data_IF_703809868647
#
_entry.id   IF_703809868647
#
_cell.length_a   1.000
_cell.length_b   1.000
_cell.length_c   1.000
_cell.angle_alpha   90.00
_cell.angle_beta   90.00
_cell.angle_gamma   90.00
#
_symmetry.space_group_name_H-M   'P 1'
#
loop_
_entity.id
_entity.type
_entity.pdbx_description
1 polymer ?
#
# COMPACT_ATOMS: atom_id res chain seq x y z
N UNK A 1 -15.43 -10.07 -19.71
CA UNK A 1 -16.00 -10.47 -18.87
C UNK A 1 -16.27 -10.03 -17.43
N UNK A 2 -17.09 -10.03 -16.79
CA UNK A 2 -17.74 -8.72 -15.40
C UNK A 2 -17.30 -10.02 -14.49
N UNK A 3 -16.68 -9.14 -13.56
CA UNK A 3 -15.93 -9.84 -12.21
C UNK A 3 -16.56 -9.31 -10.92
N UNK A 4 -16.16 -10.00 -9.98
CA UNK A 4 -17.21 -9.56 -8.70
C UNK A 4 -16.02 -9.63 -7.81
N UNK A 5 -14.95 -8.66 -7.17
CA UNK A 5 -14.19 -7.91 -6.54
C UNK A 5 -14.24 -7.99 -5.26
N UNK A 6 -13.76 -8.72 -4.32
CA UNK A 6 -13.62 -8.39 -2.37
C UNK A 6 -12.05 -7.33 -2.82
N UNK A 7 -12.37 -6.33 -2.58
CA UNK A 7 -10.89 -5.10 -1.89
C UNK A 7 -11.24 -5.16 -0.73
N UNK A 8 -10.28 -6.17 0.43
CA UNK A 8 -10.21 -6.03 1.52
C UNK A 8 -9.00 -4.89 1.99
N UNK A 9 -9.15 -3.99 2.97
CA UNK A 9 -8.42 -2.53 3.10
C UNK A 9 -8.92 -1.90 1.74
N UNK A 10 -9.76 -1.31 1.13
CA UNK A 10 -10.02 -0.67 0.32
C UNK A 10 -10.44 0.71 0.64
N UNK A 11 -10.41 1.07 2.04
CA UNK A 11 -10.67 2.22 2.37
C UNK A 11 -9.03 2.93 2.94
N UNK A 12 -7.98 2.21 2.65
CA UNK A 12 -6.65 2.54 3.09
C UNK A 12 -6.06 3.13 1.79
N UNK A 13 -4.97 3.77 1.40
CA UNK A 13 -4.26 4.68 0.65
C UNK A 13 -4.05 3.84 -1.06
N UNK A 14 -3.22 2.55 -1.00
CA UNK A 14 -3.81 1.92 -2.15
C UNK A 14 -4.73 1.26 -2.29
N UNK A 15 -5.77 0.44 -1.51
CA UNK A 15 -6.97 0.01 -1.53
C UNK A 15 -7.94 1.15 -1.96
N UNK A 16 -8.15 2.59 -2.11
CA UNK A 16 -8.68 3.06 -2.65
C UNK A 16 -8.87 3.80 -3.86
N UNK A 17 -7.40 3.60 -4.22
CA UNK A 17 -6.75 3.40 -5.80
C UNK A 17 -7.30 2.44 -6.61
N UNK A 18 -7.00 1.26 -5.88
CA UNK A 18 -7.74 0.06 -6.83
C UNK A 18 -8.47 -0.11 -7.09
N UNK A 19 -10.04 0.37 -5.88
CA UNK A 19 -11.53 0.58 -6.13
C UNK A 19 -11.70 1.64 -7.10
N UNK A 20 -11.19 2.92 -7.20
CA UNK A 20 -11.37 3.80 -7.90
C UNK A 20 -11.08 3.24 -9.56
N UNK A 21 -10.01 2.68 -9.19
CA UNK A 21 -9.34 2.15 -11.06
C UNK A 21 -10.68 1.07 -11.68
N UNK A 22 -10.90 0.54 -10.75
CA UNK A 22 -11.71 -0.74 -11.22
C UNK A 22 -13.30 -0.21 -11.80
N UNK A 23 -13.59 0.52 -10.69
CA UNK A 23 -15.09 1.24 -11.34
C UNK A 23 -14.86 2.56 -11.91
N UNK A 24 -14.00 3.21 -11.90
CA UNK A 24 -14.18 3.94 -12.78
C UNK A 24 -14.16 3.54 -14.66
N UNK A 25 -12.95 2.33 -14.66
CA UNK A 25 -11.71 1.82 -16.00
C UNK A 25 -12.68 0.58 -16.03
N UNK A 26 -13.75 -0.15 -15.93
CA UNK A 26 -14.37 -0.96 -16.01
C UNK A 26 -15.73 -1.49 -15.72
N UNK A 27 -16.15 -2.61 -15.90
CA UNK A 27 -17.50 -2.88 -15.26
C UNK A 27 -17.78 -3.87 -14.72
N UNK A 28 -16.75 -3.87 -13.90
CA UNK A 28 -16.76 -5.23 -12.74
C UNK A 28 -17.27 -4.24 -11.26
N UNK A 29 -17.66 -5.71 -10.29
CA UNK A 29 -18.31 -4.82 -9.42
C UNK A 29 -17.60 -5.14 -7.96
N UNK A 30 -17.42 -4.04 -7.16
CA UNK A 30 -16.40 -3.86 -5.99
C UNK A 30 -17.06 -4.22 -4.62
N UNK A 31 -16.69 -5.23 -4.13
CA UNK A 31 -17.16 -4.81 -2.05
C UNK A 31 -15.90 -5.30 -1.76
N UNK A 32 -15.90 -3.91 -0.99
CA UNK A 32 -14.86 -3.06 0.01
C UNK A 32 -15.20 -3.36 1.23
N UNK A 33 -13.98 -3.94 1.90
CA UNK A 33 -14.27 -4.58 2.96
C UNK A 33 -12.69 -4.28 4.05
N UNK A 34 -13.27 -3.64 4.78
CA UNK A 34 -12.78 -2.44 5.92
C UNK A 34 -13.11 -2.05 7.00
N UNK A 35 -12.36 -2.58 8.37
CA UNK A 35 -12.53 -2.02 9.31
C UNK A 35 -12.63 -0.71 9.96
N UNK A 36 -12.23 0.35 9.15
CA UNK A 36 -11.90 1.80 9.85
C UNK A 36 -10.92 2.02 10.49
N UNK A 37 -9.54 1.56 10.39
CA UNK A 37 -8.94 2.01 11.49
C UNK A 37 -8.52 3.27 10.92
N UNK A 38 -7.67 4.43 11.80
CA UNK A 38 -6.73 4.84 11.97
C UNK A 38 -6.48 5.79 10.49
N UNK A 39 -5.90 4.36 9.86
CA UNK A 39 -5.98 4.95 8.37
C UNK A 39 -7.08 4.82 7.27
N UNK A 40 -7.96 4.25 7.56
CA UNK A 40 -8.80 3.53 6.78
C UNK A 40 -9.87 5.14 6.58
N UNK A 41 -10.53 5.20 5.53
CA UNK A 41 -11.21 6.62 5.10
C UNK A 41 -12.23 6.56 4.47
N UNK A 42 -13.29 6.49 3.93
CA UNK A 42 -14.27 6.65 3.39
C UNK A 42 -14.33 7.47 2.51
N UNK A 43 -13.90 9.14 2.89
CA UNK A 43 -13.81 10.20 1.85
C UNK A 43 -12.93 9.73 0.16
N UNK A 44 -11.90 8.97 0.91
CA UNK A 44 -10.86 8.49 -0.21
C UNK A 44 -11.52 7.43 -1.29
N UNK A 45 -13.29 7.39 -1.31
CA UNK A 45 -13.98 6.68 -1.97
C UNK A 45 -15.07 7.51 -2.41
N UNK A 46 -15.10 8.68 -1.92
CA UNK A 46 -16.40 9.76 -2.22
C UNK A 46 -16.51 9.43 -3.80
N UNK A 47 -15.54 9.63 -4.87
CA UNK A 47 -15.64 9.72 -5.95
C UNK A 47 -16.51 8.45 -7.33
N UNK A 48 -15.84 7.28 -6.00
CA UNK A 48 -16.94 6.26 -6.80
C UNK A 48 -17.99 5.76 -5.88
N UNK A 49 -18.42 5.81 -4.61
CA UNK A 49 -19.33 5.49 -3.31
C UNK A 49 -20.84 5.60 -4.05
N UNK A 50 -21.10 6.33 -4.73
CA UNK A 50 -22.68 6.52 -5.16
C UNK A 50 -22.70 5.23 -7.11
N UNK A 51 -21.87 4.55 -6.77
CA UNK A 51 -22.21 3.77 -8.05
C UNK A 51 -22.52 2.26 -7.80
N UNK A 52 -23.59 2.28 -8.27
CA UNK A 52 -24.32 0.43 -8.29
C UNK A 52 -23.56 -0.53 -8.37
N UNK A 53 -22.37 0.04 -8.56
CA UNK A 53 -21.63 -1.49 -8.75
C UNK A 53 -20.06 -1.44 -7.61
N UNK A 54 -20.78 -0.72 -6.71
CA UNK A 54 -20.02 -0.14 -5.17
C UNK A 54 -20.86 -1.03 -4.16
N UNK A 55 -20.48 -1.52 -3.20
CA UNK A 55 -20.48 -2.21 -1.99
C UNK A 55 -19.41 -1.50 -0.82
N UNK A 56 -20.22 -1.20 0.43
CA UNK A 56 -19.14 -1.50 1.49
C UNK A 56 -19.42 -2.38 2.57
N UNK A 57 -18.70 -3.04 3.14
CA UNK A 57 -18.71 -4.06 4.32
C UNK A 57 -17.45 -3.29 5.45
N UNK A 58 -17.95 -2.97 6.59
CA UNK A 58 -17.38 -2.96 8.18
C UNK A 58 -17.31 -3.98 8.82
N UNK A 59 -15.83 -4.41 8.48
CA UNK A 59 -15.38 -5.99 8.64
C UNK A 59 -14.14 -5.93 8.86
N UNK A 60 -13.68 -6.62 10.06
CA UNK A 60 -12.36 -6.95 9.86
C UNK A 60 -12.23 -8.56 9.40
N UNK A 61 -10.88 -8.48 8.98
CA UNK A 61 -10.66 -9.53 8.38
C UNK A 61 -10.23 -10.80 9.05
N UNK A 62 -9.97 -10.54 10.94
CA UNK A 62 -9.91 -11.64 11.80
C UNK A 62 -11.00 -12.32 12.18
N UNK A 63 -12.61 -11.63 11.27
CA UNK A 63 -13.86 -12.02 11.79
C UNK A 63 -14.61 -12.93 10.50
N UNK A 64 -14.38 -14.37 11.31
CA UNK A 64 -14.29 -15.27 10.28
C UNK A 64 -16.31 -15.70 9.92
N UNK A 65 -17.02 -15.07 11.04
CA UNK A 65 -18.35 -15.12 10.78
C UNK A 65 -18.96 -14.10 9.45
N UNK A 66 -18.34 -12.56 9.61
CA UNK A 66 -18.70 -11.73 9.16
C UNK A 66 -18.06 -12.23 7.44
N UNK A 67 -16.64 -12.64 7.53
CA UNK A 67 -15.94 -12.89 5.80
C UNK A 67 -17.35 -14.14 5.56
N UNK A 68 -17.20 -15.37 5.82
CA UNK A 68 -18.37 -16.00 5.67
C UNK A 68 -19.63 -15.89 4.99
N UNK A 69 -20.00 -14.90 5.71
CA UNK A 69 -21.29 -14.17 5.05
C UNK A 69 -21.02 -13.29 4.16
N UNK A 70 -20.33 -12.19 4.10
CA UNK A 70 -19.72 -11.47 3.13
C UNK A 70 -19.46 -12.64 1.32
N UNK A 71 -18.56 -13.52 1.77
CA UNK A 71 -18.69 -14.40 0.76
C UNK A 71 -20.20 -15.27 0.10
N UNK A 72 -20.66 -15.52 1.23
CA UNK A 72 -21.88 -16.11 0.83
C UNK A 72 -23.07 -15.02 -0.28
N UNK A 73 -22.82 -13.93 0.72
CA UNK A 73 -24.08 -12.92 0.00
C UNK A 73 -23.25 -12.36 -1.58
N UNK A 74 -22.15 -12.06 -1.68
CA UNK A 74 -21.46 -11.37 -2.48
C UNK A 74 -20.85 -12.46 -3.61
N UNK A 75 -21.12 -13.44 -3.45
CA UNK A 75 -20.20 -14.39 -4.14
C UNK A 75 -19.04 -13.99 -5.15
N UNK A 76 -17.85 -13.51 -4.62
CA UNK A 76 -16.80 -13.41 -5.54
C UNK A 76 -16.10 -13.78 -6.94
N UNK A 77 -16.00 -13.46 -7.80
CA UNK A 77 -14.84 -13.96 -8.17
C UNK A 77 -13.35 -13.80 -8.47
N UNK A 78 -13.25 -12.91 -7.48
CA UNK A 78 -11.67 -12.21 -7.27
C UNK A 78 -11.82 -11.71 -5.97
N UNK A 79 -10.67 -11.99 -4.72
CA UNK A 79 -10.04 -11.60 -4.03
C UNK A 79 -8.63 -10.57 -4.02
N UNK A 80 -8.86 -9.65 -3.66
CA UNK A 80 -7.56 -8.72 -3.83
C UNK A 80 -6.86 -8.06 -2.40
N UNK A 81 -6.46 -9.19 -1.27
CA UNK A 81 -6.00 -8.82 -0.20
C UNK A 81 -5.26 -7.56 0.22
N UNK A 82 -5.45 -6.04 0.31
CA UNK A 82 -4.23 -5.31 0.74
C UNK A 82 -5.01 -5.23 2.54
N UNK A 83 -5.98 -5.56 3.22
CA UNK A 83 -5.94 -4.99 4.48
C UNK A 83 -4.77 -5.23 5.20
N UNK A 84 -4.05 -4.57 6.07
CA UNK A 84 -2.62 -4.81 6.65
C UNK A 84 -2.11 -3.46 7.76
N UNK A 85 -2.30 -3.83 8.96
CA UNK A 85 -1.27 -3.19 9.74
C UNK A 85 0.24 -2.89 8.71
N UNK A 86 0.44 -1.18 8.03
CA UNK A 86 1.50 -1.41 7.32
C UNK A 86 2.76 -0.16 7.77
N UNK A 87 2.38 0.48 9.04
CA UNK A 87 3.22 1.35 9.59
C UNK A 87 4.56 1.06 10.28
N UNK A 88 6.09 1.34 9.70
CA UNK A 88 7.43 0.14 10.21
C UNK A 88 7.52 0.86 12.26
N UNK A 89 7.17 2.21 11.75
CA UNK A 89 7.88 2.86 13.44
C UNK A 89 6.60 2.16 14.51
N UNK A 90 5.07 2.06 13.83
CA UNK A 90 3.86 1.23 14.91
C UNK A 90 4.74 -0.28 15.32
N UNK A 91 5.09 -0.46 14.47
CA UNK A 91 5.37 -2.06 14.60
C UNK A 91 6.39 -2.04 15.57
N UNK A 92 7.26 -1.21 15.34
CA UNK A 92 8.21 -0.85 16.58
C UNK A 92 7.74 -1.14 18.33
N UNK A 93 6.71 0.57 18.36
CA UNK A 93 6.22 0.54 19.09
C UNK A 93 5.07 -0.80 19.97
N UNK A 94 4.66 -1.55 19.27
CA UNK A 94 3.29 -2.11 19.12
C UNK A 94 3.42 -3.61 18.10
N UNK A 95 4.04 -4.08 18.04
CA UNK A 95 4.06 -5.05 17.41
C UNK A 95 3.16 -6.27 17.22
N UNK A 96 2.29 -6.33 18.78
CA UNK A 96 1.15 -7.17 18.39
C UNK A 96 -0.21 -7.17 17.53
N UNK A 97 -0.39 -5.69 17.61
CA UNK A 97 -1.43 -5.63 16.72
C UNK A 97 -1.31 -6.39 15.13
N UNK A 98 0.26 -6.05 14.49
CA UNK A 98 0.87 -6.26 12.97
C UNK A 98 0.54 -8.09 13.20
N UNK A 99 1.13 -8.39 14.03
CA UNK A 99 0.26 -10.60 14.28
C UNK A 99 -0.89 -10.55 13.70
N UNK A 100 -1.49 -9.98 14.74
CA UNK A 100 -2.56 -10.24 14.86
C UNK A 100 -3.57 -9.72 13.56
N UNK A 101 -3.85 -8.57 12.51
CA UNK A 101 -4.01 -8.01 11.68
C UNK A 101 -3.33 -9.24 10.30
N UNK A 102 -1.84 -9.08 10.40
CA UNK A 102 -1.25 -9.68 9.22
C UNK A 102 -1.12 -10.99 8.92
N UNK A 103 -1.37 -11.54 9.84
CA UNK A 103 -1.01 -13.01 10.29
C UNK A 103 -2.14 -13.97 10.06
N UNK A 104 -2.68 -13.39 11.25
CA UNK A 104 -4.54 -14.08 11.84
C UNK A 104 -4.70 -13.82 10.93
N UNK A 105 -5.36 -12.58 10.52
CA UNK A 105 -6.48 -11.92 9.24
C UNK A 105 -5.86 -12.47 8.05
N UNK A 106 -4.86 -12.72 7.67
CA UNK A 106 -4.61 -13.51 6.52
C UNK A 106 -5.14 -14.66 6.84
N UNK A 107 -4.52 -15.21 7.88
CA UNK A 107 -5.13 -16.44 7.96
C UNK A 107 -6.50 -16.64 8.13
N UNK A 108 -7.40 -15.77 8.35
CA UNK A 108 -8.86 -15.97 8.78
C UNK A 108 -9.53 -16.03 7.59
N UNK A 109 -9.34 -14.87 6.41
CA UNK A 109 -9.67 -14.73 5.28
C UNK A 109 -9.11 -15.81 4.22
N UNK A 110 -8.18 -16.36 4.70
CA UNK A 110 -7.49 -17.56 3.40
C UNK A 110 -8.69 -18.86 3.39
N UNK A 111 -8.92 -19.06 4.93
CA UNK A 111 -10.13 -19.96 5.28
C UNK A 111 -11.22 -19.54 4.68
N UNK A 112 -12.15 -18.68 5.36
CA UNK A 112 -12.95 -18.33 4.35
C UNK A 112 -12.88 -18.47 2.85
N UNK A 113 -12.18 -18.15 2.07
CA UNK A 113 -11.77 -18.13 0.67
C UNK A 113 -11.48 -19.16 0.17
N UNK A 114 -10.74 -20.04 1.10
CA UNK A 114 -11.15 -21.63 0.65
C UNK A 114 -12.01 -22.52 1.01
N UNK A 115 -12.94 -21.93 1.85
CA UNK A 115 -14.55 -22.74 2.35
C UNK A 115 -15.09 -22.04 0.92
N UNK A 116 -15.06 -21.12 0.41
CA UNK A 116 -16.16 -20.50 -0.53
C UNK A 116 -15.64 -20.81 -1.73
N UNK A 117 -14.31 -21.40 -2.25
CA UNK A 117 -13.82 -21.94 -3.40
C UNK A 117 -13.79 -23.76 -3.05
N UNK A 118 -14.21 -24.14 -2.36
CA UNK A 118 -14.63 -25.82 -2.17
C UNK A 118 -15.82 -25.63 -2.55
N UNK A 119 -17.12 -24.74 -2.30
CA UNK A 119 -18.67 -24.79 -2.55
C UNK A 119 -18.77 -24.56 -4.09
N UNK A 120 -17.42 -23.70 -4.75
CA UNK A 120 -17.85 -23.40 -6.57
C UNK A 120 -18.09 -24.91 -6.89
N UNK A 121 -18.78 -24.74 -8.25
CA UNK A 121 -18.66 -25.59 -9.37
C UNK A 121 -16.93 -25.75 -9.90
N UNK A 122 -17.19 -26.46 -11.11
CA UNK A 122 -15.71 -26.40 -11.57
C UNK A 122 -15.35 -24.91 -12.67
N UNK A 123 -16.38 -24.79 -13.16
CA UNK A 123 -16.28 -23.03 -13.77
C UNK A 123 -16.22 -22.02 -13.11
N UNK A 124 -16.86 -21.96 -11.67
CA UNK A 124 -16.50 -21.21 -10.77
C UNK A 124 -15.01 -21.30 -10.01
N UNK A 125 -14.46 -22.59 -10.09
CA UNK A 125 -13.49 -22.82 -9.23
C UNK A 125 -11.95 -22.59 -10.48
N UNK A 126 -12.15 -22.45 -11.94
CA UNK A 126 -11.27 -21.91 -12.93
C UNK A 126 -11.73 -20.52 -13.01
N UNK A 127 -12.63 -20.19 -13.08
CA UNK A 127 -12.25 -18.13 -12.58
C UNK A 127 -11.81 -17.79 -11.44
N UNK A 128 -11.60 -18.46 -10.04
CA UNK A 128 -11.39 -17.59 -8.98
C UNK A 128 -10.39 -17.35 -8.95
N UNK A 129 -10.22 -16.38 -8.09
CA UNK A 129 -8.52 -16.02 -7.73
C UNK A 129 -8.85 -14.99 -6.67
N UNK A 130 -7.44 -15.36 -5.83
CA UNK A 130 -6.82 -14.98 -4.80
C UNK A 130 -5.93 -14.02 -4.89
N UNK A 131 -5.67 -12.74 -4.87
CA UNK A 131 -4.41 -12.13 -4.90
C UNK A 131 -4.07 -11.27 -3.76
N UNK A 132 -2.99 -11.48 -2.88
CA UNK A 132 -2.55 -10.84 -1.87
C UNK A 132 -1.20 -10.04 -2.35
N UNK A 133 -1.40 -8.72 -1.66
CA UNK A 133 -0.89 -7.50 -2.00
C UNK A 133 0.61 -7.32 -0.21
N UNK A 134 1.56 -7.60 -1.14
CA UNK A 134 2.81 -7.54 0.36
C UNK A 134 3.90 -6.48 -0.43
N UNK A 135 5.18 -6.36 -0.23
CA UNK A 135 5.95 -5.36 -0.08
C UNK A 135 7.48 -5.57 -0.36
N UNK A 136 8.29 -5.14 -0.79
CA UNK A 136 9.61 -5.81 -1.14
C UNK A 136 10.63 -5.32 0.55
N UNK A 137 9.81 -4.94 1.45
CA UNK A 137 10.74 -4.88 2.38
C UNK A 137 10.74 -6.38 2.87
N UNK A 138 10.01 -7.18 2.26
CA UNK A 138 10.25 -8.86 2.92
C UNK A 138 11.28 -9.19 3.13
N UNK A 139 12.39 -8.19 1.40
CA UNK A 139 13.44 -8.80 1.05
C UNK A 139 14.68 -8.77 1.92
N UNK A 140 14.56 -7.68 2.77
CA UNK A 140 15.40 -7.16 3.45
C UNK A 140 16.19 -6.18 2.85
N UNK A 141 17.55 -5.93 3.25
CA UNK A 141 18.75 -4.75 3.39
C UNK A 141 19.07 -4.98 1.85
N UNK A 142 19.27 -4.49 0.51
CA UNK A 142 20.35 -4.61 -0.36
C UNK A 142 21.73 -4.23 0.06
N UNK A 143 22.81 -5.23 -0.11
CA UNK A 143 23.83 -4.98 -0.05
C UNK A 143 25.00 -4.02 -0.90
N UNK A 144 24.52 -4.06 -2.45
CA UNK A 144 25.46 -3.30 -3.29
C UNK A 144 24.90 -2.92 -4.16
N UNK A 145 25.03 -1.71 -4.85
CA UNK A 145 24.48 -0.31 -5.58
C UNK A 145 23.70 -0.90 -6.46
N UNK A 146 24.10 -2.18 -7.23
CA UNK A 146 23.59 -2.29 -8.15
C UNK A 146 22.64 -3.61 -8.39
N UNK A 147 22.26 -4.05 -7.11
CA UNK A 147 21.33 -5.14 -6.91
C UNK A 147 20.37 -4.84 -6.81
N UNK A 148 19.45 -5.75 -7.30
CA UNK A 148 18.00 -5.64 -7.19
C UNK A 148 17.17 -6.70 -6.37
N UNK A 149 15.74 -6.76 -6.19
CA UNK A 149 15.36 -7.67 -5.72
C UNK A 149 14.13 -8.64 -6.45
N UNK A 150 14.58 -9.45 -6.61
CA UNK A 150 13.83 -10.50 -7.86
C UNK A 150 12.70 -11.47 -6.79
N UNK A 151 11.65 -11.92 -7.68
CA UNK A 151 11.18 -12.73 -7.09
C UNK A 151 11.15 -14.18 -6.63
N UNK A 152 12.45 -14.28 -7.23
CA UNK A 152 13.20 -15.53 -6.30
C UNK A 152 14.37 -14.89 -5.47
N UNK A 153 14.81 -13.95 -4.71
CA UNK A 153 15.38 -13.38 -3.98
C UNK A 153 14.88 -13.97 -2.53
N UNK A 154 15.96 -14.53 -1.65
CA UNK A 154 15.28 -14.79 -0.07
C UNK A 154 14.76 -13.76 0.63
N UNK A 155 13.72 -13.95 1.57
CA UNK A 155 12.86 -13.28 2.54
C UNK A 155 14.08 -13.10 3.38
N UNK A 156 14.32 -12.23 3.89
CA UNK A 156 15.34 -11.61 4.88
C UNK A 156 14.90 -10.03 5.96
N UNK A 157 13.55 -10.67 6.49
CA UNK A 157 12.58 -8.69 6.64
C UNK A 157 13.60 -8.57 8.15
N UNK A 158 13.45 -7.31 8.21
CA UNK A 158 14.18 -6.38 9.43
C UNK A 158 13.23 -6.13 10.70
N UNK A 159 11.93 -5.55 10.23
CA UNK A 159 11.28 -4.77 10.93
C UNK A 159 9.82 -6.39 11.60
N UNK A 160 9.07 -5.63 12.75
CA UNK A 160 8.19 -7.05 12.65
C UNK A 160 7.33 -6.65 12.00
N UNK A 161 7.17 -5.47 11.05
CA UNK A 161 6.43 -5.45 10.04
C UNK A 161 6.45 -5.87 8.90
N UNK A 162 7.19 -5.65 8.62
CA UNK A 162 8.16 -6.46 7.29
C UNK A 162 8.01 -8.15 7.51
N UNK A 163 8.43 -8.67 8.42
CA UNK A 163 8.12 -9.62 8.92
C UNK A 163 6.73 -10.88 9.27
N UNK A 164 5.82 -9.97 9.82
CA UNK A 164 4.54 -10.26 9.76
C UNK A 164 4.21 -10.36 7.72
N UNK A 165 4.34 -9.53 7.15
CA UNK A 165 4.09 -9.33 5.88
C UNK A 165 4.28 -10.66 4.75
N UNK A 166 5.52 -10.96 5.54
CA UNK A 166 7.01 -11.93 4.80
C UNK A 166 6.16 -13.20 5.55
N UNK A 167 5.51 -13.40 6.71
CA UNK A 167 4.65 -14.58 7.28
C UNK A 167 3.35 -14.66 6.71
N UNK A 168 2.67 -14.03 6.34
CA UNK A 168 1.39 -13.72 5.34
C UNK A 168 1.42 -14.08 3.86
N UNK A 169 2.57 -13.99 3.19
CA UNK A 169 3.26 -14.56 1.83
C UNK A 169 2.91 -16.05 1.82
N UNK A 170 3.88 -16.37 3.02
CA UNK A 170 4.28 -17.83 2.96
C UNK A 170 2.79 -18.05 3.15
N UNK A 171 2.05 -18.08 4.13
CA UNK A 171 0.73 -18.55 4.42
C UNK A 171 -0.16 -18.42 2.47
N UNK A 172 -0.15 -17.28 2.30
CA UNK A 172 -0.79 -17.30 0.95
C UNK A 172 0.15 -18.48 -0.08
N UNK A 173 1.24 -18.60 -0.09
CA UNK A 173 2.05 -19.48 -1.23
C UNK A 173 1.75 -20.86 -0.32
N UNK A 174 1.88 -21.16 0.75
CA UNK A 174 1.30 -22.42 1.73
C UNK A 174 -0.49 -22.85 0.98
N UNK A 175 -1.17 -21.81 1.24
CA UNK A 175 -2.51 -22.51 0.78
C UNK A 175 -2.81 -22.86 -0.99
N UNK A 176 -1.71 -22.20 -1.68
CA UNK A 176 -2.29 -22.45 -2.95
C UNK A 176 -1.01 -23.67 -3.26
N UNK A 177 -0.13 -24.44 -2.50
CA UNK A 177 0.58 -25.55 -2.77
C UNK A 177 -0.13 -27.01 -2.04
N UNK A 178 -0.84 -26.70 -0.89
CA UNK A 178 -1.56 -27.77 0.13
C UNK A 178 -3.08 -28.12 -0.17
N UNK A 179 -3.60 -27.05 -0.40
CA UNK A 179 -4.96 -26.97 -0.61
C UNK A 179 -5.26 -25.99 -2.12
N UNK A 180 -5.06 -26.28 -3.09
CA UNK A 180 -5.03 -26.17 -4.46
C UNK A 180 -5.66 -24.44 -4.61
N UNK A 181 -6.17 -23.59 -3.51
CA UNK A 181 -6.25 -22.31 -4.00
C UNK A 181 -5.53 -21.46 -4.81
N UNK A 182 -5.85 -20.95 -5.38
CA UNK A 182 -5.68 -20.48 -6.61
C UNK A 182 -5.28 -18.56 -6.44
N UNK A 183 -4.10 -18.51 -5.52
CA UNK A 183 -3.25 -17.94 -5.14
C UNK A 183 -2.11 -16.89 -5.71
N UNK A 184 -1.99 -15.70 -5.64
CA UNK A 184 -0.77 -15.20 -6.32
C UNK A 184 -0.46 -14.00 -4.84
N UNK A 185 0.68 -14.00 -5.40
CA UNK A 185 1.26 -12.55 -4.80
C UNK A 185 1.88 -11.29 -5.59
N UNK A 186 1.59 -10.34 -5.05
CA UNK A 186 2.68 -8.89 -5.41
C UNK A 186 3.35 -8.47 -4.55
N UNK A 187 4.83 -8.20 -4.72
CA UNK A 187 5.33 -7.40 -3.46
C UNK A 187 5.60 -5.93 -4.34
N UNK A 188 5.21 -4.85 -3.55
CA UNK A 188 5.74 -3.58 -4.37
C UNK A 188 6.55 -2.68 -3.76
N UNK A 189 7.28 -1.75 -4.47
CA UNK A 189 8.29 -1.10 -3.83
C UNK A 189 6.97 0.01 -3.12
N UNK A 190 8.10 1.23 -2.64
CA UNK A 190 7.49 2.62 -2.29
C UNK A 190 6.29 3.52 -2.53
N UNK A 191 5.21 3.22 -2.39
CA UNK A 191 4.07 3.95 -2.82
C UNK A 191 3.50 5.22 -2.93
N UNK A 192 3.45 6.00 -3.39
CA UNK A 192 3.13 7.77 -3.43
C UNK A 192 2.14 8.24 -3.94
N UNK A 193 1.24 8.93 -3.87
CA UNK A 193 0.31 10.00 -4.44
C UNK A 193 -0.73 10.41 -3.67
N UNK A 194 -2.18 10.86 -4.16
CA UNK A 194 -3.12 11.18 -3.44
C UNK A 194 -3.64 10.03 -2.85
N UNK A 195 -3.98 10.57 -1.70
CA UNK A 195 -4.87 9.99 -0.28
C UNK A 195 -3.93 9.43 0.54
N UNK A 196 -2.64 9.53 0.75
CA UNK A 196 -1.83 8.98 1.55
C UNK A 196 -2.00 9.75 3.04
N UNK A 197 -2.11 8.50 3.65
CA UNK A 197 -2.05 8.92 5.26
C UNK A 197 -0.61 9.60 5.67
N UNK A 198 -0.83 10.79 5.94
CA UNK A 198 0.08 11.90 6.42
C UNK A 198 1.02 11.29 7.60
N UNK A 199 0.74 10.03 7.66
CA UNK A 199 2.19 10.10 8.70
C UNK A 199 3.43 9.30 8.06
N UNK A 200 3.33 9.21 6.46
CA UNK A 200 3.93 8.60 6.02
C UNK A 200 5.11 10.04 5.24
N UNK A 201 6.41 9.90 5.02
CA UNK A 201 7.13 10.88 4.27
C UNK A 201 7.02 12.08 3.68
N UNK A 202 6.59 11.52 2.27
CA UNK A 202 5.83 12.47 1.85
C UNK A 202 4.74 13.15 1.55
N UNK A 203 3.72 13.01 2.63
CA UNK A 203 2.32 13.49 2.91
C UNK A 203 2.46 14.03 4.36
N UNK A 204 3.57 13.87 4.76
CA UNK A 204 3.90 14.83 6.32
C UNK A 204 4.66 15.74 5.87
N UNK A 205 5.87 15.73 4.94
CA UNK A 205 6.27 16.68 4.22
C UNK A 205 5.90 18.35 3.72
N UNK A 206 4.72 17.33 3.12
CA UNK A 206 3.94 18.09 2.56
C UNK A 206 3.11 19.45 3.41
N UNK A 207 2.53 18.15 4.52
CA UNK A 207 1.53 19.20 5.11
C UNK A 207 2.34 19.78 6.56
N UNK A 208 3.57 19.19 6.71
CA UNK A 208 4.53 20.26 8.00
C UNK A 208 5.09 21.31 7.12
N UNK A 209 5.35 20.86 5.56
CA UNK A 209 5.91 22.28 5.36
C UNK A 209 4.94 23.39 5.23
N UNK A 210 3.82 23.10 4.56
CA UNK A 210 2.31 24.29 4.83
C UNK A 210 2.26 24.69 6.38
N UNK A 211 2.44 24.25 7.20
CA UNK A 211 1.97 24.50 8.81
C UNK A 211 3.11 25.09 9.08
N UNK A 212 4.22 25.42 8.38
CA UNK A 212 5.55 26.20 8.69
C UNK A 212 5.72 25.41 9.97
N UNK A 213 6.02 23.96 9.74
CA UNK A 213 6.33 22.85 11.20
C UNK A 213 8.17 22.67 10.26
N UNK A 214 8.84 22.03 11.29
CA UNK A 214 9.77 21.03 10.92
C UNK A 214 9.81 19.51 10.32
N UNK A 215 10.91 19.47 9.24
CA UNK A 215 10.95 19.14 8.15
C UNK A 215 11.57 17.37 8.39
N UNK A 216 11.17 16.60 9.36
CA UNK A 216 12.28 15.42 10.33
C UNK A 216 12.71 14.70 8.83
N UNK A 217 14.20 14.68 8.89
CA UNK A 217 14.79 13.43 7.79
C UNK A 217 15.91 12.88 8.90
N UNK A 218 15.41 11.60 8.80
CA UNK A 218 16.44 10.43 9.55
C UNK A 218 17.44 10.50 9.52
N UNK A 219 18.44 10.27 10.05
CA UNK A 219 20.32 10.61 9.83
C UNK A 219 20.50 11.22 9.31
N UNK A 220 21.18 11.21 8.11
CA UNK A 220 21.53 11.71 6.87
C UNK A 220 20.00 12.03 5.51
N UNK A 221 19.31 11.30 5.90
CA UNK A 221 18.05 11.11 4.63
C UNK A 221 19.10 10.34 3.56
N UNK A 222 20.23 9.31 3.72
CA UNK A 222 20.58 8.59 2.78
C UNK A 222 19.71 7.54 2.45
N UNK A 223 19.16 6.66 2.72
CA UNK A 223 18.58 5.83 2.99
C UNK A 223 17.24 5.75 1.48
N UNK A 224 17.76 4.96 0.42
CA UNK A 224 17.19 4.99 -0.98
C UNK A 224 16.13 4.00 -0.84
N UNK A 225 14.97 4.47 -1.60
CA UNK A 225 13.89 3.61 -2.27
C UNK A 225 13.48 3.88 -3.38
N UNK A 226 13.08 3.07 -3.76
CA UNK A 226 12.23 3.00 -5.51
C UNK A 226 10.76 3.42 -5.08
N UNK A 227 10.02 4.62 -5.77
CA UNK A 227 8.48 4.84 -5.87
C UNK A 227 8.12 4.82 -6.47
N UNK A 228 7.12 4.30 -6.23
CA UNK A 228 6.06 4.21 -7.59
C UNK A 228 4.94 4.78 -7.03
N UNK A 229 4.19 5.56 -8.38
CA UNK A 229 3.04 6.41 -8.24
C UNK A 229 1.79 5.60 -8.06
N UNK A 230 0.83 5.60 -7.04
CA UNK A 230 -0.39 4.95 -6.62
C UNK A 230 -1.02 4.26 -7.79
N UNK A 231 -1.52 5.11 -8.34
CA UNK A 231 -2.22 4.29 -9.63
C UNK A 231 -1.71 4.24 -10.83
N UNK A 232 -0.43 4.08 -10.92
CA UNK A 232 0.23 2.91 -11.67
C UNK A 232 0.41 1.60 -11.26
N UNK A 233 0.51 1.69 -9.58
CA UNK A 233 0.38 0.69 -8.66
C UNK A 233 -1.08 -0.15 -8.73
N UNK A 234 -2.04 0.29 -8.67
CA UNK A 234 -3.04 0.18 -8.84
C UNK A 234 -3.90 -0.68 -10.04
N UNK A 235 -3.58 -0.17 -11.38
CA UNK A 235 -3.17 -0.57 -12.86
C UNK A 235 -2.87 -1.84 -12.58
N UNK A 236 -1.26 -2.24 -11.85
CA UNK A 236 -0.68 -3.21 -11.80
C UNK A 236 -0.99 -4.14 -10.89
N UNK A 237 -1.87 -3.85 -9.97
CA UNK A 237 -2.61 -5.22 -9.24
C UNK A 237 -3.96 -5.58 -10.12
N UNK A 238 -4.84 -4.51 -10.28
CA UNK A 238 -6.18 -5.48 -11.46
C UNK A 238 -5.32 -6.04 -11.95
N UNK A 239 -4.00 -5.50 -13.34
CA UNK A 239 -3.97 -6.64 -14.07
C UNK A 239 -3.60 -8.21 -13.50
N UNK A 240 -2.71 -7.76 -12.45
CA UNK A 240 -2.23 -8.98 -11.96
C UNK A 240 -3.86 -9.96 -11.55
N UNK A 241 -4.52 -9.23 -10.56
CA UNK A 241 -5.49 -9.81 -10.24
C UNK A 241 -6.47 -10.70 -11.05
N UNK A 242 -6.26 -10.31 -12.89
CA UNK A 242 -7.13 -10.45 -13.69
C UNK A 242 -6.45 -11.43 -14.50
N UNK A 243 -5.16 -11.61 -14.81
CA UNK A 243 -4.47 -11.87 -15.70
C UNK A 243 -3.36 -12.62 -15.64
N UNK A 244 -2.66 -12.34 -14.03
CA UNK A 244 -1.38 -12.78 -13.36
C UNK A 244 -1.76 -14.47 -13.50
N UNK A 245 -0.51 -15.13 -13.10
CA UNK A 245 -0.28 -16.69 -13.36
C UNK A 245 -0.98 -17.30 -11.49
N UNK A 246 -2.16 -17.99 -11.36
CA UNK A 246 -1.89 -18.62 -10.04
C UNK A 246 -0.76 -19.28 -9.66
N UNK A 247 -0.05 -19.34 -8.42
CA UNK A 247 0.95 -19.82 -7.69
C UNK A 247 2.45 -18.72 -8.10
N UNK A 248 1.66 -17.93 -8.75
CA UNK A 248 3.48 -16.95 -9.34
C UNK A 248 3.39 -15.56 -8.39
N UNK A 249 4.74 -15.17 -7.80
CA UNK A 249 4.93 -13.63 -7.35
C UNK A 249 5.29 -12.60 -8.56
N UNK A 250 4.85 -11.88 -8.30
CA UNK A 250 5.02 -10.31 -9.51
C UNK A 250 5.78 -9.78 -8.72
N UNK A 251 6.97 -8.81 -8.77
CA UNK A 251 7.44 -7.50 -8.25
C UNK A 251 6.77 -6.48 -8.84
N UNK A 252 6.53 -5.10 -8.24
CA UNK A 252 5.81 -4.06 -9.35
C UNK A 252 6.76 -2.74 -8.47
N UNK A 253 7.59 -2.04 -9.22
CA UNK A 253 8.49 -1.41 -9.29
C UNK A 253 8.19 0.01 -10.00
N UNK A 254 8.79 0.99 -9.74
CA UNK A 254 8.71 2.09 -10.14
C UNK A 254 9.89 2.71 -11.23
N UNK A 255 11.03 1.72 -10.92
CA UNK A 255 12.19 2.35 -11.51
C UNK A 255 12.53 3.97 -10.89
N UNK A 256 12.22 4.13 -9.62
CA UNK A 256 12.48 5.61 -9.72
C UNK A 256 13.29 5.52 -8.31
N UNK A 257 14.31 4.89 -8.11
CA UNK A 257 15.47 5.11 -7.18
C UNK A 257 15.92 6.26 -6.82
N UNK A 258 15.43 7.29 -5.07
CA UNK A 258 15.92 8.39 -4.81
C UNK A 258 15.72 7.96 -3.39
N UNK A 259 16.82 9.15 -2.78
CA UNK A 259 17.58 9.45 -1.40
C UNK A 259 16.33 9.96 -0.66
N UNK A 260 16.02 9.71 0.37
CA UNK A 260 15.15 10.86 1.48
C UNK A 260 15.38 12.23 1.33
N UNK A 261 16.70 12.23 1.45
CA UNK A 261 16.97 13.53 1.41
C UNK A 261 16.25 14.49 0.09
N UNK A 262 16.91 13.88 -1.11
CA UNK A 262 16.54 14.29 -2.40
C UNK A 262 14.04 14.17 -2.54
N UNK A 263 13.38 13.21 -2.53
CA UNK A 263 12.78 13.45 -2.48
C UNK A 263 12.03 14.67 -1.52
N UNK A 264 12.63 14.99 -0.03
CA UNK A 264 12.07 16.20 0.96
C UNK A 264 12.84 17.40 0.22
N UNK A 265 13.74 17.70 -0.33
CA UNK A 265 14.51 18.80 -1.31
C UNK A 265 13.42 18.83 -2.74
N UNK A 266 12.88 17.95 -3.05
CA UNK A 266 12.20 18.07 -4.54
C UNK A 266 10.69 18.32 -4.22
N UNK A 267 10.01 18.32 -2.87
CA UNK A 267 8.99 18.39 -2.18
C UNK A 267 8.91 19.75 -2.43
N UNK A 268 9.62 20.66 -1.35
CA UNK A 268 10.25 21.97 -0.85
C UNK A 268 10.23 23.00 -2.32
N UNK A 269 11.01 22.28 -3.19
CA UNK A 269 11.44 23.18 -4.51
C UNK A 269 9.79 23.23 -5.31
N UNK A 270 8.92 21.95 -5.14
CA UNK A 270 7.49 22.59 -5.72
C UNK A 270 6.90 23.34 -4.94
N UNK A 271 6.46 23.47 -3.97
CA UNK A 271 5.99 23.92 -2.52
C UNK A 271 6.39 25.61 -2.73
N UNK A 272 7.54 25.73 -3.10
CA UNK A 272 8.56 27.23 -3.11
C UNK A 272 7.73 27.84 -4.75
N UNK A 273 7.82 26.83 -5.83
CA UNK A 273 6.86 27.60 -6.74
C UNK A 273 5.41 27.48 -6.90
N UNK A 274 4.77 26.37 -6.22
CA UNK A 274 3.17 26.32 -6.39
C UNK A 274 2.44 27.12 -5.42
N UNK A 275 3.37 27.34 -4.20
CA UNK A 275 2.77 28.02 -2.71
C UNK A 275 3.89 28.56 -2.10
N UNK A 276 4.39 29.33 -2.80
CA UNK A 276 5.35 29.90 -1.64
C UNK A 276 5.05 30.54 -0.10
N UNK A 277 6.15 30.31 0.49
CA UNK A 277 5.60 31.23 1.70
C UNK A 277 5.78 32.64 1.86
N UNK A 278 4.74 33.52 2.72
CA UNK A 278 4.47 34.66 2.82
C UNK A 278 5.24 35.66 3.51
N UNK A 279 6.64 34.93 3.85
CA UNK A 279 7.62 35.30 4.30
C UNK A 279 9.29 35.57 3.48
N UNK A 280 8.93 34.63 2.19
CA UNK A 280 9.59 34.60 1.18
C UNK A 280 10.92 33.84 1.54
N UNK A 281 11.06 32.96 2.15
CA UNK A 281 12.22 32.06 3.02
C UNK A 281 11.89 30.62 2.06
N UNK A 282 12.57 30.02 1.39
CA UNK A 282 12.17 28.46 0.96
C UNK A 282 11.64 28.23 2.32
N UNK A 283 10.83 26.54 1.69
CA UNK A 283 10.77 25.35 2.35
C UNK A 283 11.88 24.47 2.68
N UNK A 284 12.73 24.27 1.99
CA UNK A 284 13.99 23.92 2.91
C UNK A 284 14.56 24.22 3.69
N UNK A 285 14.71 25.11 4.30
CA UNK A 285 14.94 26.01 5.46
C UNK A 285 14.23 25.67 7.09
N UNK A 286 13.05 24.67 6.54
CA UNK A 286 12.50 24.07 7.92
C UNK A 286 12.97 22.36 7.75
N UNK A 287 13.77 21.82 7.03
CA UNK A 287 14.45 20.80 7.05
C UNK A 287 15.41 20.37 8.64
N UNK A 288 15.25 19.60 9.19
CA UNK A 288 15.99 18.95 10.58
C UNK A 288 16.36 17.33 10.15
N UNK A 289 17.17 17.25 10.52
CA UNK A 289 17.89 15.90 10.88
C UNK A 289 17.77 15.75 12.06
N UNK A 290 16.81 14.34 12.04
CA UNK A 290 16.88 13.34 13.57
C UNK A 290 17.44 12.20 13.58
N UNK A 291 17.88 11.76 14.84
CA UNK A 291 17.98 10.65 14.91
C UNK A 291 17.54 9.39 13.90
N UNK A 292 18.17 8.86 13.50
CA UNK A 292 17.52 7.56 12.93
C UNK A 292 16.98 6.47 13.93
N UNK A 293 16.08 5.96 12.92
CA UNK A 293 15.26 4.59 13.70
C UNK A 293 15.97 3.60 13.70
N UNK A 294 15.54 2.32 14.94
CA UNK A 294 16.50 1.10 14.52
C UNK A 294 15.75 0.29 13.66
N UNK A 295 17.00 -0.51 13.13
CA UNK A 295 16.42 -1.37 11.90
C UNK A 295 15.99 -0.55 10.75
N UNK A 296 16.54 0.54 10.67
CA UNK A 296 16.37 1.21 9.30
C UNK A 296 17.21 0.56 8.06
N UNK A 297 16.39 -0.07 7.18
CA UNK A 297 17.20 -0.54 5.98
C UNK A 297 17.75 0.36 4.76
N UNK A 298 19.04 0.57 4.40
CA UNK A 298 19.60 1.67 3.69
C UNK A 298 18.93 1.39 2.22
N UNK A 299 18.71 0.44 1.46
CA UNK A 299 18.48 0.43 0.55
C UNK A 299 17.43 -0.62 -0.09
N UNK A 300 16.02 0.13 -0.47
CA UNK A 300 15.46 -1.09 -1.53
C UNK A 300 15.11 -0.45 -3.07
N UNK A 301 15.15 -1.42 -3.71
CA UNK A 301 15.42 -1.39 -5.16
C UNK A 301 14.79 -2.77 -5.53
N UNK A 302 13.47 -2.99 -6.99
CA UNK A 302 13.44 -3.95 -7.00
C UNK A 302 13.06 -4.06 -8.26
N UNK A 303 13.54 -4.89 -8.48
CA UNK A 303 13.31 -5.57 -10.82
C UNK A 303 11.78 -6.47 -10.96
N UNK A 304 11.24 -5.18 -11.36
CA UNK A 304 9.86 -5.18 -12.34
C UNK A 304 9.97 -6.31 -13.21
N UNK A 305 10.50 -6.48 -14.36
CA UNK A 305 10.92 -6.60 -15.67
C UNK A 305 10.44 -7.72 -15.82
N UNK A 306 9.84 -8.70 -14.76
CA UNK A 306 8.67 -10.35 -15.22
C UNK A 306 7.15 -9.82 -15.09
N UNK A 307 6.63 -8.27 -14.49
CA UNK A 307 5.50 -8.21 -15.11
C UNK A 307 5.42 -7.46 -16.14
N UNK A 308 6.62 -6.89 -16.26
CA UNK A 308 6.16 -6.09 -17.86
C UNK A 308 6.75 -7.31 -19.01
N UNK A 309 7.29 -8.41 -18.87
CA UNK A 309 7.35 -9.31 -19.75
C UNK A 309 6.33 -9.95 -19.97
N UNK A 310 5.79 -10.63 -18.61
CA UNK A 310 4.07 -11.85 -18.49
C UNK A 310 3.03 -10.77 -19.08
N UNK A 311 2.70 -9.54 -18.83
CA UNK A 311 1.50 -8.78 -18.42
C UNK A 311 1.41 -8.07 -19.33
N UNK A 312 2.72 -6.93 -20.02
CA UNK A 312 2.59 -5.55 -20.28
C UNK A 312 2.98 -4.98 -19.86
N UNK A 313 2.90 -4.80 -18.43
CA UNK A 313 2.92 -3.38 -17.42
C UNK A 313 4.52 -2.79 -17.60
N UNK A 314 3.77 -1.60 -17.17
CA UNK A 314 5.29 -0.38 -16.92
C UNK A 314 4.35 0.73 -16.22
N UNK A 315 4.85 1.43 -15.60
CA UNK A 315 5.17 2.37 -14.93
C UNK A 315 4.13 3.61 -16.12
N UNK A 316 3.45 4.27 -15.83
CA UNK A 316 3.26 5.62 -16.66
C UNK A 316 3.57 7.35 -16.30
N UNK A 317 4.01 6.88 -15.22
CA UNK A 317 4.65 7.75 -14.05
C UNK A 317 6.17 8.15 -13.89
N UNK A 318 6.65 9.27 -14.44
CA UNK A 318 8.03 9.13 -13.49
C UNK A 318 7.59 9.52 -12.40
N UNK A 319 9.55 9.53 -11.36
CA UNK A 319 9.04 10.61 -10.17
C UNK A 319 8.67 11.63 -10.00
N UNK A 320 9.59 12.44 -10.89
CA UNK A 320 9.46 13.74 -11.36
C UNK A 320 7.67 14.12 -11.84
N UNK A 321 7.04 13.81 -12.61
CA UNK A 321 5.51 14.10 -12.89
C UNK A 321 4.42 13.50 -11.82
N UNK A 322 5.00 12.00 -11.17
CA UNK A 322 3.87 12.10 -10.29
C UNK A 322 4.12 12.52 -8.80
N UNK A 323 5.45 13.35 -8.26
CA UNK A 323 5.47 14.35 -7.05
C UNK A 323 5.14 15.06 -7.39
N UNK A 324 5.01 15.96 -8.59
CA UNK A 324 4.25 17.08 -8.65
C UNK A 324 2.97 16.68 -8.86
N UNK A 325 2.20 15.92 -9.37
CA UNK A 325 0.78 16.00 -9.39
C UNK A 325 0.39 15.14 -7.35
N UNK A 326 1.17 14.98 -7.13
CA UNK A 326 1.08 14.28 -5.82
C UNK A 326 1.49 15.80 -4.48
N UNK A 327 2.11 16.72 -4.74
CA UNK A 327 2.27 17.76 -4.30
C UNK A 327 0.92 18.87 -4.95
N UNK A 328 0.51 19.28 -6.32
CA UNK A 328 -0.82 19.49 -6.49
C UNK A 328 -2.03 18.84 -5.76
N UNK A 329 -2.27 17.85 -5.60
CA UNK A 329 -3.07 17.52 -5.01
C UNK A 329 -3.38 17.49 -3.68
N UNK A 330 -2.30 17.46 -2.85
CA UNK A 330 -2.35 17.97 -1.59
C UNK A 330 -2.84 19.35 -1.31
N UNK A 331 -2.02 20.24 -1.84
CA UNK A 331 -2.26 22.06 -2.19
C UNK A 331 -3.63 21.75 -2.62
N UNK A 332 -4.81 21.28 -3.59
CA UNK A 332 -5.87 21.59 -3.73
C UNK A 332 -6.93 20.78 -2.66
N UNK A 333 -6.47 20.18 -1.56
CA UNK A 333 -7.36 19.38 -1.22
C UNK A 333 -7.06 19.28 0.28
N UNK A 334 -6.12 20.37 0.72
CA UNK A 334 -5.43 20.31 1.76
C UNK A 334 -6.66 20.86 3.46
N UNK A 335 -7.95 22.06 2.54
CA UNK A 335 -8.96 22.23 3.85
C UNK A 335 -10.52 21.05 3.88
N UNK A 336 -10.25 20.10 2.90
CA UNK A 336 -11.51 18.96 2.91
C UNK A 336 -10.46 17.90 3.16
N UNK A 337 -10.42 17.25 2.16
CA UNK A 337 -9.83 15.57 2.69
C UNK A 337 -8.49 15.64 3.86
N UNK A 338 -7.38 16.63 3.69
CA UNK A 338 -6.22 16.46 5.02
C UNK A 338 -7.11 17.10 6.11
N UNK A 339 -7.59 17.95 5.82
CA UNK A 339 -8.37 19.12 7.14
C UNK A 339 -9.13 17.45 8.28
N UNK A 340 -10.09 16.69 7.39
CA UNK A 340 -10.77 15.86 7.72
C UNK A 340 -9.55 14.71 8.80
N UNK A 341 -8.91 14.16 7.77
CA UNK A 341 -8.20 13.79 8.49
C UNK A 341 -7.17 13.58 9.66
N UNK A 342 -6.42 14.96 10.18
CA UNK A 342 -6.26 15.44 10.80
C UNK A 342 -6.97 16.09 12.01
N UNK A 343 -8.12 16.25 11.96
CA UNK A 343 -9.25 16.19 12.78
C UNK A 343 -9.23 15.24 13.67
N UNK A 344 -8.84 14.12 12.85
CA UNK A 344 -9.00 12.91 14.04
C UNK A 344 -7.89 12.55 15.07
N UNK A 345 -7.15 11.29 15.36
CA UNK A 345 -6.55 11.36 16.61
C UNK A 345 -5.19 10.89 15.95
N UNK A 346 -4.75 10.87 15.17
CA UNK A 346 -3.61 11.43 14.30
C UNK A 346 -3.29 12.81 14.91
N UNK A 347 -2.08 13.02 15.31
CA UNK A 347 -1.49 14.53 15.68
C UNK A 347 -0.19 14.97 15.15
N UNK A 348 0.06 14.21 13.71
CA UNK A 348 1.19 14.04 13.18
C UNK A 348 2.90 13.98 14.27
N UNK A 349 2.41 13.34 15.11
CA UNK A 349 3.72 12.99 16.48
C UNK A 349 5.03 11.80 15.72
N UNK A 350 5.92 11.96 15.72
CA UNK A 350 6.77 11.01 15.91
C UNK A 350 6.82 9.93 16.65
N UNK A 351 7.00 8.36 15.54
CA UNK A 351 6.69 7.16 16.14
C UNK A 351 7.75 6.14 15.90
N UNK A 352 7.80 5.46 16.49
CA UNK A 352 9.27 4.29 16.32
C UNK A 352 10.38 4.60 17.40
N UNK A 353 9.94 5.13 18.33
CA UNK A 353 11.04 5.31 19.34
C UNK A 353 11.18 4.31 20.32
N UNK A 354 10.73 3.36 19.97
CA UNK A 354 11.01 2.07 21.06
C UNK A 354 11.30 2.37 22.50
N UNK A 355 10.11 3.37 22.66
CA UNK A 355 10.30 3.72 24.34
C UNK A 355 11.20 4.35 24.53
N UNK A 356 12.22 4.64 23.90
CA UNK A 356 13.62 5.53 24.17
C UNK A 356 13.26 7.05 23.88
N UNK A 357 12.76 7.84 25.38
CA UNK A 357 12.07 9.32 25.77
C UNK A 357 13.73 9.67 25.53
#
# INVERSE_FOLDING_TARGET
MHYKLIVTGGAGFIGSAVVREIIKNTENTVCVVDKLTYAGNLESLSEVSGSPRFRFEKADICDKAALDRIFADFQPTHVMHLAAESHVDRSIDGPGEFIQTNIVGTYTLLEAARKYYNSLDEAGKKGFRFHHISTDEVYGDLNGPEDFFRETTPYAPSSPYSASKASSDHLVRAWKRTFGLPTMVTNCSNNYGPYHFPEKLIPLVILHALAGKELPVYGKGEQIRDWLYVEDHARALYLVATQGIPGETYNIGGHNEKKNIEVVRKICQLLDELSPRSDGRPYSEQIVFVKDRPGHDLRYAIDADKIGRELGWKPQETFESGIRKTVEWYLKHKDDWCAHVLSGEYKMERLGTGGMK
#
